data_IF_335119877183
#
_entry.id   IF_335119877183
#
_cell.length_a   1.000
_cell.length_b   1.000
_cell.length_c   1.000
_cell.angle_alpha   90.00
_cell.angle_beta   90.00
_cell.angle_gamma   90.00
#
_symmetry.space_group_name_H-M   'P 1'
#
loop_
_entity.id
_entity.type
_entity.pdbx_description
1 polymer ?
#
# COMPACT_ATOMS: atom_id res chain seq x y z
N UNK A 1 -4.12 -0.97 20.60
CA UNK A 1 -4.48 -1.78 19.70
C UNK A 1 -4.37 -2.12 18.42
N UNK A 2 -3.01 -3.28 18.40
CA UNK A 2 -2.28 -3.27 17.07
C UNK A 2 -3.68 -3.69 15.55
N UNK A 3 -3.42 -3.03 14.78
CA UNK A 3 -4.67 -3.85 13.59
C UNK A 3 -4.35 -5.24 13.17
N UNK A 4 -5.06 -5.77 13.72
CA UNK A 4 -4.66 -7.36 12.69
C UNK A 4 -4.76 -7.09 11.31
N UNK A 5 -3.43 -7.75 10.87
CA UNK A 5 -3.02 -7.34 9.25
C UNK A 5 -3.99 -8.45 8.37
N UNK A 6 -4.35 -7.62 7.27
CA UNK A 6 -5.65 -8.37 6.67
C UNK A 6 -5.00 -9.95 6.21
N UNK A 7 -6.43 -10.98 5.93
CA UNK A 7 -6.03 -12.13 5.88
C UNK A 7 -6.65 -12.42 4.87
N UNK A 8 -7.62 -11.79 4.10
CA UNK A 8 -8.77 -12.02 3.46
C UNK A 8 -8.41 -11.32 2.12
N UNK A 9 -9.29 -11.72 1.01
CA UNK A 9 -9.92 -10.27 0.36
C UNK A 9 -10.72 -9.95 1.02
N UNK A 10 -11.92 -10.07 1.85
CA UNK A 10 -12.71 -9.43 2.32
C UNK A 10 -12.66 -8.36 3.44
N UNK A 11 -11.19 -8.71 3.94
CA UNK A 11 -10.64 -7.89 5.07
C UNK A 11 -10.16 -6.74 3.79
N UNK A 12 -9.95 -6.92 3.06
CA UNK A 12 -9.25 -5.65 2.34
C UNK A 12 -10.12 -5.02 1.34
N UNK A 13 -11.80 -5.50 1.24
CA UNK A 13 -12.98 -5.08 1.04
C UNK A 13 -13.46 -4.04 1.57
N UNK A 14 -13.33 -4.53 3.18
CA UNK A 14 -13.78 -3.44 4.71
C UNK A 14 -13.04 -2.49 4.64
N UNK A 15 -11.47 -3.07 4.77
CA UNK A 15 -10.96 -1.76 4.85
C UNK A 15 -10.75 -0.53 3.63
N UNK A 16 -10.94 -1.35 2.14
CA UNK A 16 -10.89 -0.15 1.06
C UNK A 16 -12.36 0.38 1.22
N UNK A 17 -13.60 0.21 1.96
CA UNK A 17 -14.86 0.74 2.47
C UNK A 17 -14.86 2.05 3.30
N UNK A 18 -14.40 1.30 4.28
CA UNK A 18 -13.47 2.08 5.47
C UNK A 18 -13.52 3.31 5.07
N UNK A 19 -12.00 3.32 4.14
CA UNK A 19 -11.10 4.27 3.43
C UNK A 19 -12.16 5.48 2.68
N UNK A 20 -13.49 5.02 1.61
CA UNK A 20 -13.89 5.17 0.60
C UNK A 20 -14.76 6.27 1.59
N UNK A 21 -15.63 5.90 3.12
CA UNK A 21 -16.43 6.34 3.44
C UNK A 21 -15.42 7.43 5.00
N UNK A 22 -14.81 7.31 5.05
CA UNK A 22 -13.59 8.42 5.94
C UNK A 22 -13.11 9.39 4.98
N UNK A 23 -12.70 9.64 3.57
CA UNK A 23 -12.78 10.13 2.62
C UNK A 23 -13.59 10.77 1.80
N UNK A 24 -14.69 10.58 1.62
CA UNK A 24 -15.74 10.42 0.98
C UNK A 24 -15.18 10.48 -0.31
N UNK A 25 -14.40 9.17 -0.78
CA UNK A 25 -14.16 9.10 -2.01
C UNK A 25 -14.89 8.85 -3.52
N UNK A 26 -14.54 9.54 -4.65
CA UNK A 26 -15.83 9.59 -5.59
C UNK A 26 -16.13 8.03 -6.10
N UNK A 27 -17.16 7.86 -6.72
CA UNK A 27 -18.14 6.88 -6.98
C UNK A 27 -16.70 6.13 -7.94
N UNK A 28 -16.03 7.05 -9.13
CA UNK A 28 -15.08 6.47 -9.92
C UNK A 28 -13.79 6.24 -10.24
N UNK A 29 -13.16 6.69 -8.72
CA UNK A 29 -12.16 6.37 -7.87
C UNK A 29 -12.58 5.34 -7.48
N UNK A 30 -13.53 5.05 -6.62
CA UNK A 30 -13.71 3.48 -5.88
C UNK A 30 -13.73 2.76 -6.50
N UNK A 31 -14.37 2.66 -8.11
CA UNK A 31 -14.23 1.69 -9.00
C UNK A 31 -12.79 1.25 -9.49
N UNK A 32 -12.27 2.27 -9.60
CA UNK A 32 -10.82 2.07 -10.43
C UNK A 32 -9.68 1.22 -9.04
N UNK A 33 -10.14 1.72 -7.79
CA UNK A 33 -9.43 1.37 -6.98
C UNK A 33 -10.06 -0.40 -6.35
N UNK A 34 -11.35 -0.78 -6.65
CA UNK A 34 -11.86 -1.81 -6.32
C UNK A 34 -11.07 -2.90 -7.48
N UNK A 35 -11.31 -2.69 -8.66
CA UNK A 35 -10.21 -2.84 -9.91
C UNK A 35 -8.58 -3.24 -9.50
N UNK A 36 -8.10 -2.45 -8.30
CA UNK A 36 -7.08 -2.81 -8.42
C UNK A 36 -6.25 -1.62 -9.60
N UNK A 37 -6.73 -0.70 -9.77
CA UNK A 37 -5.77 0.08 -10.90
C UNK A 37 -6.35 1.08 -9.75
N UNK A 38 -4.42 1.70 -9.84
CA UNK A 38 -3.92 3.18 -8.82
C UNK A 38 -3.93 4.13 -9.63
N UNK A 39 -4.18 5.04 -9.83
CA UNK A 39 -3.89 6.31 -10.39
C UNK A 39 -3.16 7.61 -10.02
N UNK A 40 -2.23 8.03 -10.30
CA UNK A 40 -1.17 9.34 -9.78
C UNK A 40 -2.28 10.19 -9.60
N UNK A 41 -3.32 10.61 -8.79
CA UNK A 41 -4.17 11.35 -8.33
C UNK A 41 -4.63 11.95 -6.89
N UNK A 42 -4.75 12.68 -6.45
CA UNK A 42 -4.86 13.22 -4.93
C UNK A 42 -5.83 12.05 -4.43
N UNK A 43 -7.14 11.83 -4.67
CA UNK A 43 -7.71 10.90 -4.21
C UNK A 43 -7.46 9.73 -4.02
N UNK A 44 -6.86 8.96 -4.81
CA UNK A 44 -6.32 7.46 -4.66
C UNK A 44 -5.06 7.65 -3.94
N UNK A 45 -4.12 8.99 -3.84
CA UNK A 45 -2.78 8.49 -2.96
C UNK A 45 -3.68 8.91 -1.71
N UNK A 46 -4.48 9.37 -1.13
CA UNK A 46 -5.54 9.68 0.21
C UNK A 46 -5.96 7.92 0.54
N UNK A 47 -6.25 7.25 -0.40
CA UNK A 47 -7.09 5.91 -0.14
C UNK A 47 -6.00 5.00 0.48
N UNK A 48 -4.98 5.28 -0.57
CA UNK A 48 -3.57 4.25 -0.31
C UNK A 48 -2.96 4.61 0.87
N UNK A 49 -2.95 5.60 1.49
CA UNK A 49 -1.89 5.80 2.90
C UNK A 49 -3.23 5.57 3.64
N UNK A 50 -4.63 5.65 3.83
CA UNK A 50 -5.77 4.93 4.56
C UNK A 50 -5.91 3.71 4.77
N UNK A 51 -5.61 3.18 3.90
CA UNK A 51 -5.46 1.26 3.43
C UNK A 51 -4.09 1.19 4.24
N UNK A 52 -3.20 1.73 3.76
CA UNK A 52 -1.94 1.44 4.33
C UNK A 52 -1.76 1.35 5.87
N UNK A 53 -2.32 2.44 6.70
CA UNK A 53 -2.63 2.62 8.15
C UNK A 53 -3.39 1.50 8.49
N UNK A 54 -4.59 1.34 8.16
CA UNK A 54 -5.67 0.49 8.94
C UNK A 54 -5.17 -0.97 8.72
N UNK A 55 -4.56 -1.35 7.52
CA UNK A 55 -3.75 -2.40 7.63
C UNK A 55 -2.57 -2.75 8.23
N UNK A 56 -1.75 -1.68 8.48
CA UNK A 56 -0.79 -2.00 9.30
C UNK A 56 0.37 -1.95 8.48
N UNK A 57 0.42 -1.84 7.60
CA UNK A 57 1.54 -1.88 6.41
C UNK A 57 2.48 -0.79 5.94
N UNK A 58 1.88 0.37 6.63
CA UNK A 58 2.52 2.02 6.56
C UNK A 58 1.93 2.67 7.58
N UNK A 59 2.98 3.42 8.11
CA UNK A 59 2.95 4.21 9.35
C UNK A 59 3.48 5.82 8.25
N UNK A 60 2.92 7.16 8.86
CA UNK A 60 3.55 8.17 8.46
C UNK A 60 5.20 8.63 8.62
N UNK A 61 5.15 8.05 10.21
CA UNK A 61 6.68 8.69 10.42
C UNK A 61 7.58 7.40 9.74
N UNK A 62 6.96 6.11 9.94
CA UNK A 62 8.29 4.74 9.76
C UNK A 62 8.25 4.27 8.02
N UNK A 63 7.05 4.89 7.52
CA UNK A 63 6.87 4.22 6.42
C UNK A 63 6.16 2.78 6.00
N UNK A 64 6.46 2.42 4.68
CA UNK A 64 6.23 0.91 4.33
C UNK A 64 6.65 0.10 5.62
N UNK A 65 5.94 -1.13 6.33
CA UNK A 65 6.20 -1.78 6.95
C UNK A 65 6.65 -3.14 6.62
N UNK A 66 8.25 -3.08 6.54
CA UNK A 66 8.40 -5.04 5.79
C UNK A 66 8.33 -6.18 6.73
N UNK A 67 8.19 -5.92 7.73
CA UNK A 67 7.56 -7.06 8.75
C UNK A 67 6.22 -7.16 8.64
N UNK A 68 5.22 -6.35 8.62
CA UNK A 68 3.68 -6.27 8.10
C UNK A 68 4.04 -6.95 6.58
N UNK A 69 4.55 -6.83 5.58
CA UNK A 69 4.77 -7.18 4.15
C UNK A 69 5.27 -8.90 4.47
N UNK A 70 6.06 -9.06 5.06
CA UNK A 70 6.88 -10.31 5.71
C UNK A 70 5.60 -11.35 5.88
N UNK A 71 4.94 -10.97 6.91
CA UNK A 71 4.04 -11.55 7.11
C UNK A 71 2.61 -11.89 6.70
N UNK A 72 2.39 -11.19 5.54
CA UNK A 72 1.60 -11.10 4.62
C UNK A 72 1.87 -11.68 3.37
N UNK A 73 3.30 -11.68 3.28
CA UNK A 73 3.64 -12.91 2.67
C UNK A 73 3.94 -14.38 2.46
N UNK A 74 3.17 -14.67 4.08
CA UNK A 74 3.87 -16.29 4.40
C UNK A 74 4.56 -16.83 4.04
N UNK A 75 6.15 -16.58 4.31
CA UNK A 75 6.95 -17.44 3.95
C UNK A 75 7.05 -17.93 2.62
N UNK A 76 5.98 -17.14 1.47
CA UNK A 76 6.22 -16.99 -0.06
C UNK A 76 7.53 -16.90 -0.48
N UNK A 77 7.89 -17.19 -1.73
CA UNK A 77 9.40 -17.39 -2.49
C UNK A 77 9.37 -15.61 -3.03
N UNK A 78 10.34 -15.47 -2.85
CA UNK A 78 10.73 -14.18 -3.30
C UNK A 78 10.56 -12.71 -2.92
N UNK A 79 10.52 -13.01 -1.30
CA UNK A 79 10.50 -11.71 -0.69
C UNK A 79 11.75 -10.92 0.06
N UNK A 80 12.70 -11.71 -0.15
CA UNK A 80 14.35 -10.95 -0.41
C UNK A 80 14.03 -10.03 -1.70
N UNK A 81 13.85 -10.76 -2.52
CA UNK A 81 13.52 -9.94 -3.93
C UNK A 81 12.88 -8.88 -3.67
N UNK A 82 11.88 -9.12 -3.56
CA UNK A 82 10.73 -8.06 -3.08
C UNK A 82 11.28 -6.48 -2.41
N UNK A 83 11.91 -6.60 -0.94
CA UNK A 83 12.41 -6.23 -0.20
C UNK A 83 13.61 -5.28 -1.09
N UNK A 84 14.59 -5.95 -1.34
CA UNK A 84 15.86 -5.52 -2.40
C UNK A 84 14.92 -4.23 -3.43
N UNK A 85 13.64 -4.90 -4.15
CA UNK A 85 12.80 -3.98 -5.24
C UNK A 85 12.27 -3.13 -4.62
N UNK A 86 11.85 -3.13 -3.13
CA UNK A 86 11.26 -2.09 -3.02
C UNK A 86 12.46 -1.08 -2.03
N UNK A 87 13.42 -1.52 -1.29
CA UNK A 87 14.14 -0.79 -1.04
C UNK A 87 14.96 0.21 -2.19
N UNK A 88 15.53 -0.15 -3.01
CA UNK A 88 16.33 0.16 -4.61
C UNK A 88 14.90 1.15 -5.02
N UNK A 89 13.84 1.22 -4.92
CA UNK A 89 13.07 1.86 -5.29
C UNK A 89 12.78 3.02 -4.42
N UNK A 90 12.37 3.01 -3.16
CA UNK A 90 12.24 3.97 -2.19
C UNK A 90 13.47 4.45 -2.10
N UNK A 91 14.62 4.58 -2.25
CA UNK A 91 15.88 5.42 -1.96
C UNK A 91 15.84 6.85 -3.05
N UNK A 92 14.52 6.69 -4.49
CA UNK A 92 14.38 7.43 -4.74
C UNK A 92 12.91 8.52 -4.33
N UNK A 93 12.44 8.03 -3.39
CA UNK A 93 11.25 8.93 -2.66
C UNK A 93 11.80 9.86 -1.93
N UNK A 94 11.72 11.24 -2.22
CA UNK A 94 12.55 12.38 -1.34
C UNK A 94 11.49 13.32 -1.02
N UNK A 95 11.44 13.86 0.00
CA UNK A 95 10.75 15.33 0.68
C UNK A 95 10.43 16.36 -0.39
N UNK A 96 11.75 16.49 -1.07
CA UNK A 96 11.29 17.38 -2.50
C UNK A 96 10.29 16.94 -3.66
N UNK A 97 10.01 15.85 -3.49
CA UNK A 97 8.80 15.65 -4.51
C UNK A 97 7.51 15.63 -3.67
N UNK A 98 7.34 15.15 -2.42
CA UNK A 98 5.52 15.07 -1.79
C UNK A 98 5.70 16.41 -0.96
N UNK A 99 6.65 16.97 -0.36
CA UNK A 99 6.83 18.09 0.57
C UNK A 99 5.76 17.67 2.22
N UNK A 100 4.86 18.37 2.43
CA UNK A 100 4.09 18.04 3.22
C UNK A 100 3.07 17.32 3.40
N UNK A 101 2.91 16.88 1.70
CA UNK A 101 1.69 15.87 1.31
C UNK A 101 1.81 14.43 1.65
N UNK A 102 1.49 13.94 2.98
CA UNK A 102 1.47 12.61 3.49
C UNK A 102 1.23 11.37 2.30
N UNK A 103 -0.72 11.88 1.48
CA UNK A 103 -0.85 11.15 0.88
C UNK A 103 0.23 10.89 0.08
N UNK A 104 0.60 11.99 -0.99
CA UNK A 104 1.39 11.78 -1.72
C UNK A 104 2.80 10.99 -1.39
N UNK A 105 3.33 11.16 -0.48
CA UNK A 105 4.22 9.93 0.51
C UNK A 105 4.09 8.86 0.38
N UNK A 106 2.96 8.06 1.29
CA UNK A 106 2.33 6.96 0.69
C UNK A 106 2.04 6.43 -0.50
N UNK A 107 1.68 7.49 -1.07
CA UNK A 107 1.72 6.71 -2.27
C UNK A 107 2.51 6.44 -3.59
N UNK A 108 4.01 7.20 -3.47
CA UNK A 108 4.91 6.77 -4.00
C UNK A 108 5.79 5.29 -3.43
N UNK A 109 5.73 5.36 -2.11
CA UNK A 109 5.79 4.10 -1.68
C UNK A 109 5.39 2.97 -2.30
N UNK A 110 3.87 3.21 -1.79
CA UNK A 110 3.17 2.01 -2.29
C UNK A 110 3.57 1.36 -4.01
N UNK A 111 3.73 2.58 -4.49
CA UNK A 111 3.98 1.91 -5.86
C UNK A 111 4.86 1.34 -6.25
N UNK A 112 6.13 1.53 -5.48
CA UNK A 112 7.39 0.47 -5.46
C UNK A 112 6.81 -0.89 -5.22
N UNK A 113 6.34 -0.37 -3.62
CA UNK A 113 6.09 -1.32 -3.31
C UNK A 113 5.15 -2.62 -3.70
N UNK A 114 3.98 -2.03 -4.67
CA UNK A 114 3.25 -2.92 -5.27
C UNK A 114 3.80 -3.18 -7.06
N UNK A 115 4.99 -2.67 -7.60
CA UNK A 115 5.36 -2.63 -8.47
C UNK A 115 6.37 -4.20 -8.47
N UNK A 116 6.83 -4.10 -7.44
CA UNK A 116 7.78 -5.11 -6.31
C UNK A 116 6.92 -6.14 -6.11
N UNK A 117 6.05 -6.05 -5.14
CA UNK A 117 5.24 -7.18 -4.90
C UNK A 117 4.34 -8.37 -5.99
N UNK A 118 4.32 -7.75 -7.36
CA UNK A 118 3.65 -8.29 -8.17
C UNK A 118 4.62 -9.03 -9.54
N UNK A 119 6.12 -8.49 -9.20
CA UNK A 119 7.01 -9.00 -9.80
C UNK A 119 7.88 -10.50 -9.21
N UNK A 120 7.84 -9.95 -7.93
CA UNK A 120 8.50 -10.70 -7.01
C UNK A 120 7.70 -12.13 -6.35
N UNK A 121 6.93 -11.45 -5.41
CA UNK A 121 5.77 -12.71 -4.97
C UNK A 121 5.29 -13.42 -5.18
N UNK A 122 5.26 -14.73 -6.05
CA UNK A 122 5.10 -15.58 -6.42
C UNK A 122 3.71 -16.64 -5.85
N UNK A 123 2.66 -16.81 -6.25
CA UNK A 123 1.90 -17.31 -5.82
C UNK A 123 1.93 -18.75 -5.86
N UNK A 124 2.31 -19.20 -4.68
CA UNK A 124 2.28 -20.30 -5.03
C UNK A 124 0.91 -21.34 -5.62
N UNK A 125 1.89 -22.14 -6.30
CA UNK A 125 1.18 -23.00 -7.83
C UNK A 125 0.29 -23.88 -6.45
#
# INVERSE_FOLDING_TARGET
MGASLPRSEDDWVKIRRTCYSLLRASPEVRERVDRKQYDDEPETHCLIRCGGIISGLYDDETGTSMEAAAALAKGKDGFEEYRAAFETCAAGVTPEEYGDDYCKKSFRLFTCSWAAWRKHIKKIE
#
